data_IF_502053042975
#
_entry.id   IF_502053042975
#
_cell.length_a   1.000
_cell.length_b   1.000
_cell.length_c   1.000
_cell.angle_alpha   90.00
_cell.angle_beta   90.00
_cell.angle_gamma   90.00
#
_symmetry.space_group_name_H-M   'P 1'
#
loop_
_entity.id
_entity.type
_entity.pdbx_description
1 polymer ?
#
# COMPACT_ATOMS: atom_id res chain seq x y z
N UNK A 1 15.34 9.28 -1.78
CA UNK A 1 15.40 8.87 -2.64
C UNK A 1 14.34 9.34 -3.62
N UNK A 2 14.21 9.54 -5.15
CA UNK A 2 13.31 9.78 -5.70
C UNK A 2 12.55 8.55 -6.33
N UNK A 3 11.56 7.63 -5.96
CA UNK A 3 10.89 6.92 -6.77
C UNK A 3 10.39 7.68 -8.10
N UNK A 4 11.06 6.61 -9.42
CA UNK A 4 10.56 7.46 -10.74
C UNK A 4 9.61 7.23 -10.97
N UNK A 5 9.05 8.33 -11.76
CA UNK A 5 7.83 9.11 -12.23
C UNK A 5 6.60 7.97 -11.84
N UNK A 6 5.30 8.64 -11.43
CA UNK A 6 3.99 8.51 -11.31
C UNK A 6 3.04 8.91 -12.23
N UNK A 7 2.30 7.74 -12.68
CA UNK A 7 1.23 8.50 -14.04
C UNK A 7 0.22 8.79 -13.54
N UNK A 8 -0.15 9.89 -12.33
CA UNK A 8 -1.46 10.42 -11.83
C UNK A 8 -1.23 11.19 -10.23
N UNK A 9 -1.54 11.73 -10.05
CA UNK A 9 -1.48 12.62 -8.54
C UNK A 9 -0.97 12.46 -7.84
N UNK A 10 -0.80 11.05 -7.64
CA UNK A 10 -0.02 11.15 -5.85
C UNK A 10 1.34 10.98 -5.78
N UNK A 11 1.87 10.53 -6.53
CA UNK A 11 3.68 10.25 -6.52
C UNK A 11 4.87 11.42 -6.42
N UNK A 12 3.92 12.42 -6.49
CA UNK A 12 4.57 13.99 -6.04
C UNK A 12 4.29 14.43 -4.67
N UNK A 13 3.09 13.93 -4.37
CA UNK A 13 2.66 14.65 -2.42
C UNK A 13 2.22 13.51 -1.72
N UNK A 14 2.80 12.91 -0.71
CA UNK A 14 2.25 12.49 0.38
C UNK A 14 1.52 13.25 1.27
N UNK A 15 1.45 14.44 1.25
CA UNK A 15 0.67 16.00 1.51
C UNK A 15 -1.02 15.82 0.85
N UNK A 16 -1.23 15.51 -0.39
CA UNK A 16 -2.55 15.73 -1.03
C UNK A 16 -3.48 15.38 -0.10
N UNK A 17 -3.39 13.95 0.89
CA UNK A 17 -5.05 13.68 1.28
C UNK A 17 -4.98 14.21 2.57
N UNK A 18 -4.32 15.36 3.53
CA UNK A 18 -4.84 15.55 4.52
C UNK A 18 -6.10 16.29 4.65
N UNK A 19 -6.65 17.17 3.74
CA UNK A 19 -7.56 18.23 3.71
C UNK A 19 -8.69 17.86 2.49
N UNK A 20 -8.70 16.18 1.54
CA UNK A 20 -9.43 16.09 0.69
C UNK A 20 -10.36 15.00 1.49
N UNK A 21 -11.38 15.03 0.76
CA UNK A 21 -13.07 14.19 0.76
C UNK A 21 -12.50 12.76 1.42
N UNK A 22 -12.12 12.06 2.34
CA UNK A 22 -12.08 10.40 1.83
C UNK A 22 -12.89 9.45 0.93
N UNK A 23 -13.91 10.06 0.70
CA UNK A 23 -14.32 9.02 -0.95
C UNK A 23 -13.11 9.19 -1.98
N UNK A 24 -13.11 10.83 -2.53
CA UNK A 24 -12.13 10.88 -2.98
C UNK A 24 -11.17 10.08 -3.09
N UNK A 25 -10.05 10.55 -2.15
CA UNK A 25 -8.85 9.99 -1.39
C UNK A 25 -8.99 8.09 -2.01
N UNK A 26 -10.19 7.57 -1.32
CA UNK A 26 -10.72 6.26 -1.69
C UNK A 26 -11.00 5.69 -3.21
N UNK A 27 -11.24 6.74 -4.31
CA UNK A 27 -11.97 6.48 -5.01
C UNK A 27 -10.25 6.43 -5.83
N UNK A 28 -9.49 7.81 -5.65
CA UNK A 28 -8.22 7.80 -6.39
C UNK A 28 -7.05 6.36 -5.98
N UNK A 29 -7.46 5.84 -4.84
CA UNK A 29 -6.24 5.03 -4.36
C UNK A 29 -6.91 3.53 -4.88
N UNK A 30 -8.14 3.54 -5.04
CA UNK A 30 -8.76 2.07 -5.32
C UNK A 30 -8.51 2.09 -6.84
N UNK A 31 -8.16 3.24 -7.77
CA UNK A 31 -7.54 2.91 -9.17
C UNK A 31 -6.63 2.43 -9.13
N UNK A 32 -5.29 2.28 -8.14
CA UNK A 32 -3.94 2.03 -7.87
C UNK A 32 -3.83 0.37 -7.33
N UNK A 33 -4.78 0.24 -6.18
CA UNK A 33 -4.60 -0.86 -5.63
C UNK A 33 -5.94 -1.47 -5.06
N UNK A 34 -6.27 -2.64 -5.33
CA UNK A 34 -7.71 -3.29 -5.30
C UNK A 34 -7.88 -3.17 -3.57
N UNK A 35 -8.72 -2.86 -3.34
CA UNK A 35 -9.48 -2.66 -1.58
C UNK A 35 -10.38 -3.10 -1.88
N UNK A 36 -10.98 -3.98 -2.66
CA UNK A 36 -12.19 -5.42 -2.28
C UNK A 36 -11.82 -6.76 -1.27
N UNK A 37 -10.34 -6.89 -0.94
CA UNK A 37 -9.91 -8.15 -0.42
C UNK A 37 -9.49 -7.52 1.15
N UNK A 38 -8.76 -8.75 1.76
CA UNK A 38 -8.49 -8.26 2.98
C UNK A 38 -7.17 -7.53 3.51
N UNK A 39 -6.18 -6.89 2.26
CA UNK A 39 -5.19 -6.17 1.94
C UNK A 39 -5.16 -6.06 1.08
N UNK A 40 -4.29 -4.07 0.59
CA UNK A 40 -4.26 -3.64 -0.22
C UNK A 40 -3.67 -4.33 -1.58
N UNK A 41 -3.80 -4.76 -2.46
CA UNK A 41 -3.13 -5.19 -3.57
C UNK A 41 -2.88 -4.23 -4.92
N UNK A 42 -1.56 -3.95 -5.19
CA UNK A 42 -1.11 -3.69 -6.21
C UNK A 42 -1.88 -3.83 -7.58
N UNK A 43 -2.51 -2.82 -8.23
CA UNK A 43 -3.02 -3.25 -9.28
C UNK A 43 -2.00 -2.41 -10.61
N UNK A 44 -0.69 -2.28 -10.51
CA UNK A 44 0.61 -2.24 -11.09
C UNK A 44 1.81 -2.41 -10.91
N UNK A 45 2.71 -2.90 -11.42
CA UNK A 45 3.90 -3.59 -11.45
C UNK A 45 5.26 -3.03 -10.36
N UNK A 46 5.27 -3.58 -9.39
CA UNK A 46 5.98 -2.07 -8.29
C UNK A 46 7.69 -2.80 -8.81
N UNK A 47 8.39 -1.78 -9.17
CA UNK A 47 9.86 -1.78 -9.28
C UNK A 47 10.37 -1.79 -7.85
N UNK A 48 11.56 -2.29 -8.08
CA UNK A 48 12.60 -1.43 -6.47
C UNK A 48 12.81 -0.09 -7.03
N UNK A 49 12.73 0.76 -5.94
CA UNK A 49 13.08 2.28 -5.93
C UNK A 49 14.81 2.29 -6.08
N UNK A 50 16.06 1.41 -5.41
CA UNK A 50 16.91 1.88 -5.27
C UNK A 50 17.24 1.23 -6.94
N UNK A 51 16.91 0.01 -7.24
CA UNK A 51 17.74 -0.77 -8.00
C UNK A 51 17.36 -0.73 -10.16
N UNK A 52 15.85 -0.41 -9.93
CA UNK A 52 14.53 -0.41 -10.40
C UNK A 52 14.27 -1.96 -11.22
N UNK A 53 15.46 -2.98 -10.32
CA UNK A 53 14.44 -4.39 -10.30
C UNK A 53 13.35 -4.78 -10.22
N UNK A 54 12.60 -5.88 -11.43
CA UNK A 54 11.38 -6.06 -10.99
C UNK A 54 10.65 -6.96 -10.03
N UNK A 55 11.95 -7.39 -9.61
CA UNK A 55 11.88 -8.81 -8.52
C UNK A 55 11.31 -7.92 -7.32
N UNK A 56 10.02 -7.95 -6.91
CA UNK A 56 9.62 -7.32 -5.09
C UNK A 56 8.87 -8.37 -4.72
N UNK A 57 9.31 -8.15 -3.64
CA UNK A 57 8.25 -9.40 -2.48
C UNK A 57 7.65 -8.68 -1.35
N UNK A 58 6.41 -8.80 -1.61
CA UNK A 58 5.42 -8.07 -0.60
C UNK A 58 5.46 -9.08 0.81
N UNK A 59 6.38 -8.48 1.48
CA UNK A 59 6.59 -9.02 2.70
C UNK A 59 5.78 -8.97 4.03
N UNK A 60 5.61 -8.12 4.30
CA UNK A 60 4.70 -7.76 5.54
C UNK A 60 3.14 -6.60 5.02
N UNK A 61 2.13 -6.40 5.56
CA UNK A 61 1.71 -5.77 6.19
C UNK A 61 0.64 -5.05 7.43
N UNK A 62 0.84 -3.74 7.57
CA UNK A 62 0.59 -3.60 9.04
C UNK A 62 -0.77 -2.23 8.45
N UNK A 63 -1.92 -2.37 9.26
CA UNK A 63 -2.71 -1.66 9.80
C UNK A 63 -2.85 -0.73 11.36
N UNK A 64 -3.07 0.47 10.92
CA UNK A 64 -2.70 1.31 11.67
C UNK A 64 -4.21 2.40 11.44
N UNK A 65 -4.28 3.36 12.54
CA UNK A 65 -5.48 4.63 12.83
C UNK A 65 -4.44 5.52 12.81
N UNK A 66 -4.46 6.45 12.01
CA UNK A 66 -4.55 7.91 12.13
C UNK A 66 -4.97 8.79 12.36
N UNK A 67 -4.93 9.18 13.60
CA UNK A 67 -6.05 10.60 14.35
C UNK A 67 -5.64 11.87 13.91
N UNK A 68 -6.33 12.61 13.72
CA UNK A 68 -6.31 13.79 13.22
C UNK A 68 -6.02 13.81 11.62
N UNK A 69 -6.64 12.56 10.83
CA UNK A 69 -6.91 12.62 9.28
C UNK A 69 -7.86 12.29 8.77
N UNK A 70 -8.73 13.16 8.10
CA UNK A 70 -10.10 12.27 7.45
C UNK A 70 -9.57 11.35 6.87
N UNK A 71 -8.93 11.11 6.09
CA UNK A 71 -8.47 9.61 5.63
C UNK A 71 -7.33 8.90 6.84
N UNK A 72 -8.17 8.25 7.92
CA UNK A 72 -7.85 7.65 9.05
C UNK A 72 -7.15 6.33 8.90
N UNK A 73 -8.03 4.95 7.79
CA UNK A 73 -7.66 4.18 8.31
C UNK A 73 -6.39 3.76 7.22
N UNK A 74 -5.18 2.98 7.69
CA UNK A 74 -4.20 2.71 6.66
C UNK A 74 -3.66 1.43 6.45
N UNK A 75 -3.08 0.86 5.50
CA UNK A 75 -2.01 -0.07 5.48
C UNK A 75 -0.97 0.21 5.23
N UNK A 76 0.06 0.39 6.04
CA UNK A 76 1.89 0.13 5.31
C UNK A 76 1.99 -1.49 5.20
N UNK A 77 2.34 -0.98 3.41
CA UNK A 77 2.64 -2.15 2.75
C UNK A 77 4.20 -2.10 2.59
N UNK A 78 4.82 -3.67 3.49
CA UNK A 78 6.35 -3.35 3.30
C UNK A 78 6.92 -4.72 2.08
N UNK A 79 7.56 -3.84 1.23
CA UNK A 79 8.12 -4.99 0.08
C UNK A 79 9.73 -4.49 0.22
N UNK A 80 10.12 -5.75 -0.16
CA UNK A 80 11.68 -5.94 -0.72
C UNK A 80 11.93 -6.70 -1.98
N UNK A 81 12.88 -5.83 -2.02
CA UNK A 81 13.80 -6.12 -3.67
C UNK A 81 14.44 -7.44 -3.35
N UNK A 82 14.11 -8.14 -4.14
CA UNK A 82 14.99 -9.66 -4.00
C UNK A 82 15.90 -9.44 -4.89
N UNK A 83 16.89 -8.69 -5.67
CA UNK A 83 17.81 -7.83 -6.39
C UNK A 83 18.61 -7.87 -5.52
N UNK A 84 18.87 -6.68 -4.71
CA UNK A 84 19.00 -5.54 -4.28
C UNK A 84 19.01 -5.55 -2.44
N UNK A 85 17.82 -6.17 -2.07
CA UNK A 85 17.37 -7.11 -0.40
C UNK A 85 16.95 -5.28 -0.19
N UNK A 86 16.68 -4.11 -0.91
CA UNK A 86 16.15 -2.85 -0.32
C UNK A 86 14.80 -3.10 0.28
N UNK A 87 14.85 -2.80 1.27
CA UNK A 87 13.51 -3.05 1.98
C UNK A 87 12.74 -1.28 1.67
N UNK A 88 11.53 -1.27 1.91
CA UNK A 88 10.68 0.16 0.95
C UNK A 88 9.14 0.18 1.69
N UNK A 89 8.39 0.75 1.93
CA UNK A 89 7.05 0.85 2.92
C UNK A 89 6.24 1.59 1.27
N UNK A 90 4.66 1.18 1.23
CA UNK A 90 3.71 1.72 0.78
C UNK A 90 2.53 2.25 1.84
N UNK A 91 2.41 3.50 1.93
CA UNK A 91 1.36 3.82 3.13
C UNK A 91 -0.06 3.92 2.42
N UNK A 92 -1.29 2.89 2.32
CA UNK A 92 -1.89 2.88 1.57
C UNK A 92 -3.55 3.65 2.50
N UNK A 93 -3.91 4.55 2.02
CA UNK A 93 -5.47 4.65 2.91
C UNK A 93 -6.47 3.51 2.19
N UNK A 94 -7.24 3.08 3.30
CA UNK A 94 -7.96 1.43 3.02
C UNK A 94 -9.42 2.40 3.64
N UNK A 95 -10.26 1.26 2.79
CA UNK A 95 -11.78 1.66 3.42
C UNK A 95 -11.51 0.68 5.08
N UNK A 96 -12.40 1.79 5.80
CA UNK A 96 -13.00 1.15 7.27
C UNK A 96 -13.13 -0.08 7.41
N UNK A 97 -13.95 -0.78 6.01
CA UNK A 97 -14.67 -2.17 6.20
C UNK A 97 -13.32 -3.29 6.11
N UNK A 98 -11.81 -3.03 5.64
CA UNK A 98 -10.79 -3.25 5.35
C UNK A 98 -10.14 -3.55 6.27
N UNK A 99 -10.30 -2.36 7.25
CA UNK A 99 -9.68 -2.26 8.54
C UNK A 99 -10.23 -3.09 9.24
N UNK A 100 -11.33 -3.05 9.84
CA UNK A 100 -11.77 -3.95 10.52
C UNK A 100 -11.97 -5.42 10.01
N UNK A 101 -12.05 -6.00 8.84
CA UNK A 101 -11.95 -7.07 8.16
C UNK A 101 -10.12 -8.34 8.45
N UNK A 102 -9.04 -6.92 9.57
CA UNK A 102 -8.38 -7.47 9.47
C UNK A 102 -7.80 -7.87 10.43
N UNK A 103 -8.11 -9.40 10.75
CA UNK A 103 -8.03 -10.57 11.88
C UNK A 103 -6.40 -10.42 12.18
N UNK A 104 -6.06 -9.84 11.68
CA UNK A 104 -4.71 -9.50 12.65
C UNK A 104 -4.16 -7.80 12.04
N UNK A 105 -3.27 -6.91 13.49
CA UNK A 105 -2.88 -5.84 12.42
C UNK A 105 -1.71 -6.20 11.72
N UNK A 106 -0.74 -7.40 11.28
CA UNK A 106 -0.10 -7.76 10.75
C UNK A 106 -0.38 -9.04 10.11
N UNK A 107 0.29 -9.00 8.88
CA UNK A 107 0.32 -9.98 7.64
C UNK A 107 1.94 -10.02 7.30
N UNK A 108 2.15 -11.48 7.26
CA UNK A 108 3.48 -11.56 6.76
C UNK A 108 3.16 -12.96 5.74
N UNK A 109 4.26 -12.66 4.83
CA UNK A 109 4.75 -13.07 3.72
C UNK A 109 4.08 -14.43 3.15
N UNK A 110 4.01 -15.37 4.20
CA UNK A 110 3.38 -16.59 4.65
C UNK A 110 1.55 -16.78 4.32
N UNK A 111 1.20 -15.55 4.72
CA UNK A 111 -0.42 -15.34 4.86
C UNK A 111 -1.07 -14.97 3.80
N UNK A 112 0.33 -13.80 4.01
CA UNK A 112 0.02 -13.21 2.35
C UNK A 112 0.11 -13.85 0.97
N UNK A 113 0.86 -15.05 0.89
CA UNK A 113 0.54 -15.93 -0.52
C UNK A 113 -0.78 -17.15 0.02
N UNK A 114 -0.71 -17.77 0.57
CA UNK A 114 -1.94 -19.00 1.32
C UNK A 114 -3.09 -17.46 0.81
N UNK A 115 -3.35 -16.57 0.65
CA UNK A 115 -4.47 -15.65 0.54
C UNK A 115 -4.62 -15.20 -1.01
N UNK A 116 -3.12 -15.14 -1.05
CA UNK A 116 -2.99 -14.80 -2.89
C UNK A 116 -2.97 -16.75 -3.84
N UNK A 117 -4.00 -17.31 -3.36
CA UNK A 117 -3.91 -18.97 -3.73
C UNK A 117 -2.22 -19.29 -4.52
N UNK A 118 -1.44 -18.67 -3.75
CA UNK A 118 0.00 -19.39 -4.47
C UNK A 118 0.96 -20.18 -3.65
#
# INVERSE_FOLDING_TARGET
MIVSKPEGPLGKYPQLFRDCDPKVVLAVVGSWWDLSGRFPLPLFEIKCPQCAGPSVIYSQCYFHVRDGSPSRYRADVQCKCATCSFAFVFGVVIPKAMFMAADQMQYNRREIREILGG
#
